data_IF_489786403965
#
_entry.id   IF_489786403965
#
_cell.length_a   1.000
_cell.length_b   1.000
_cell.length_c   1.000
_cell.angle_alpha   90.00
_cell.angle_beta   90.00
_cell.angle_gamma   90.00
#
_symmetry.space_group_name_H-M   'P 1'
#
loop_
_entity.id
_entity.type
_entity.pdbx_description
1 polymer ?
#
# COMPACT_ATOMS: atom_id res chain seq x y z
N UNK A 1 20.58 -5.42 28.15
CA UNK A 1 19.80 -5.90 26.85
C UNK A 1 18.88 -6.41 27.00
N UNK A 2 17.83 -5.76 26.47
CA UNK A 2 16.40 -6.10 26.18
C UNK A 2 16.49 -6.84 25.02
N UNK A 3 16.32 -8.36 24.99
CA UNK A 3 16.25 -8.99 23.63
C UNK A 3 14.45 -8.37 23.73
N UNK A 4 14.24 -7.78 22.55
CA UNK A 4 13.12 -7.63 21.85
C UNK A 4 12.29 -8.61 21.06
N UNK A 5 11.77 -9.83 21.82
CA UNK A 5 11.46 -10.61 20.54
C UNK A 5 9.99 -9.74 19.97
N UNK A 6 10.41 -9.62 18.49
CA UNK A 6 9.57 -9.37 17.77
C UNK A 6 8.43 -10.11 16.99
N UNK A 7 7.59 -10.02 17.62
CA UNK A 7 6.41 -10.97 17.26
C UNK A 7 6.13 -10.60 16.11
N UNK A 8 5.67 -11.93 15.40
CA UNK A 8 5.64 -11.38 13.25
C UNK A 8 4.43 -10.78 13.17
N UNK A 9 4.80 -10.06 12.36
CA UNK A 9 3.12 -8.92 12.82
C UNK A 9 2.02 -9.57 11.88
N UNK A 10 0.81 -8.69 12.85
CA UNK A 10 -0.30 -9.65 11.87
C UNK A 10 -0.21 -9.51 10.04
N UNK A 11 -1.11 -10.65 9.37
CA UNK A 11 -0.87 -10.54 8.42
C UNK A 11 -2.26 -11.43 7.86
N UNK A 12 -2.72 -11.31 6.48
CA UNK A 12 -3.75 -11.97 6.29
C UNK A 12 -3.55 -13.20 5.67
N UNK A 13 -4.35 -14.09 6.67
CA UNK A 13 -4.66 -15.96 6.59
C UNK A 13 -4.77 -16.10 5.08
N UNK A 14 -5.39 -15.43 4.39
CA UNK A 14 -5.71 -15.95 2.59
C UNK A 14 -4.60 -15.24 1.81
N UNK A 15 -3.55 -14.93 2.35
CA UNK A 15 -2.43 -14.40 1.74
C UNK A 15 -2.29 -15.29 0.37
N UNK A 16 -1.74 -16.44 0.83
CA UNK A 16 -1.45 -17.41 -0.48
C UNK A 16 -2.77 -17.34 -1.29
N UNK A 17 -4.04 -17.43 -1.01
CA UNK A 17 -5.18 -17.86 -1.86
C UNK A 17 -5.52 -16.46 -2.80
N UNK A 18 -5.24 -15.45 -2.15
CA UNK A 18 -4.96 -13.60 -3.03
C UNK A 18 -4.00 -14.05 -4.18
N UNK A 19 -2.50 -14.28 -3.87
CA UNK A 19 -1.58 -14.54 -4.98
C UNK A 19 -1.48 -15.51 -5.54
N UNK A 20 -2.24 -16.25 -5.45
CA UNK A 20 -2.50 -17.26 -6.15
C UNK A 20 -3.55 -16.72 -7.50
N UNK A 21 -4.96 -15.94 -7.09
CA UNK A 21 -5.63 -14.76 -7.82
C UNK A 21 -4.75 -13.95 -8.55
N UNK A 22 -4.03 -13.56 -8.52
CA UNK A 22 -2.67 -12.32 -8.57
C UNK A 22 -1.96 -12.82 -9.76
N UNK A 23 -1.45 -14.24 -9.89
CA UNK A 23 -0.65 -15.25 -10.57
C UNK A 23 -1.66 -15.33 -11.79
N UNK A 24 -2.67 -15.27 -11.71
CA UNK A 24 -3.45 -15.89 -13.07
C UNK A 24 -3.18 -14.51 -14.02
N UNK A 25 -3.06 -14.64 -15.45
CA UNK A 25 -3.12 -14.01 -16.46
C UNK A 25 -4.12 -13.79 -17.56
N UNK A 26 -5.03 -12.63 -17.71
CA UNK A 26 -6.08 -12.74 -18.42
C UNK A 26 -5.55 -13.34 -19.86
N UNK A 27 -5.85 -13.95 -20.82
CA UNK A 27 -5.77 -14.23 -21.80
C UNK A 27 -5.97 -13.25 -23.05
N UNK A 28 -6.68 -12.59 -22.87
CA UNK A 28 -7.06 -11.34 -23.74
C UNK A 28 -6.00 -10.35 -23.24
N UNK A 29 -5.16 -10.34 -22.43
CA UNK A 29 -4.66 -8.71 -21.91
C UNK A 29 -5.56 -8.10 -21.00
N UNK A 30 -4.63 -7.29 -20.52
CA UNK A 30 -5.08 -6.32 -19.40
C UNK A 30 -6.34 -5.15 -20.26
N UNK A 31 -7.22 -4.96 -20.54
CA UNK A 31 -7.96 -3.69 -21.32
C UNK A 31 -7.16 -2.35 -21.08
N UNK A 32 -6.57 -2.22 -22.34
CA UNK A 32 -5.59 -0.81 -22.55
C UNK A 32 -7.03 0.33 -23.08
N UNK A 33 -7.46 1.22 -21.78
CA UNK A 33 -8.18 2.62 -22.61
C UNK A 33 -7.47 3.25 -23.86
N UNK A 34 -8.60 3.01 -24.54
CA UNK A 34 -8.16 3.79 -26.07
C UNK A 34 -8.23 5.64 -25.54
N UNK A 35 -8.24 6.63 -26.25
CA UNK A 35 -8.11 7.58 -26.08
C UNK A 35 -9.50 8.20 -25.83
N UNK A 36 -10.42 7.49 -27.13
CA UNK A 36 -11.94 7.72 -26.93
C UNK A 36 -12.44 7.31 -25.48
N UNK A 37 -11.80 6.47 -24.77
CA UNK A 37 -12.49 5.98 -23.55
C UNK A 37 -12.52 6.90 -22.58
N UNK A 38 -11.13 7.77 -22.33
CA UNK A 38 -10.32 8.33 -21.79
C UNK A 38 -11.04 9.90 -22.09
N UNK A 39 -11.41 10.16 -23.02
CA UNK A 39 -12.20 11.88 -23.36
C UNK A 39 -13.93 11.45 -22.47
N UNK A 40 -14.37 10.29 -22.93
CA UNK A 40 -15.65 9.83 -22.41
C UNK A 40 -16.10 9.81 -20.58
N UNK A 41 -15.01 9.65 -19.83
CA UNK A 41 -14.70 9.27 -18.58
C UNK A 41 -15.83 8.13 -18.49
N UNK A 42 -15.64 6.62 -19.61
CA UNK A 42 -17.07 5.81 -18.92
C UNK A 42 -16.10 4.66 -18.10
N UNK A 43 -16.94 3.82 -17.47
CA UNK A 43 -16.90 2.84 -16.55
C UNK A 43 -16.90 2.02 -17.43
N UNK A 44 -15.51 1.23 -17.33
CA UNK A 44 -15.10 0.09 -18.34
C UNK A 44 -15.62 -1.39 -17.64
N UNK A 45 -16.25 -1.70 -18.52
CA UNK A 45 -16.91 -3.22 -17.94
C UNK A 45 -15.64 -3.79 -18.40
N UNK A 46 -15.81 -4.69 -17.49
CA UNK A 46 -14.88 -6.20 -17.82
C UNK A 46 -15.43 -7.70 -18.84
N UNK A 47 -14.74 -7.17 -20.26
CA UNK A 47 -15.81 -7.74 -21.04
C UNK A 47 -15.65 -9.64 -21.40
N UNK A 48 -14.29 -9.67 -20.04
CA UNK A 48 -14.17 -11.12 -19.94
C UNK A 48 -14.31 -12.14 -18.80
N UNK A 49 -15.33 -12.72 -18.97
CA UNK A 49 -16.36 -13.30 -17.65
C UNK A 49 -15.15 -13.79 -16.81
N UNK A 50 -14.57 -14.57 -17.09
CA UNK A 50 -13.48 -15.22 -15.89
C UNK A 50 -12.59 -14.33 -15.63
N UNK A 51 -12.20 -13.54 -16.28
CA UNK A 51 -11.50 -12.30 -15.60
C UNK A 51 -12.01 -10.88 -14.91
N UNK A 52 -13.68 -11.24 -14.60
CA UNK A 52 -14.76 -10.52 -14.19
C UNK A 52 -14.87 -11.83 -12.69
N UNK A 53 -14.70 -12.97 -12.60
CA UNK A 53 -14.95 -14.03 -11.68
C UNK A 53 -13.75 -14.15 -10.76
N UNK A 54 -12.35 -13.69 -11.56
CA UNK A 54 -11.14 -13.87 -10.85
C UNK A 54 -11.08 -12.45 -9.94
N UNK A 55 -11.30 -11.17 -10.40
CA UNK A 55 -10.86 -10.07 -9.86
C UNK A 55 -12.78 -9.98 -8.88
N UNK A 56 -13.52 -10.54 -9.03
CA UNK A 56 -14.65 -10.83 -7.91
C UNK A 56 -14.04 -11.10 -6.70
N UNK A 57 -13.39 -12.24 -6.83
CA UNK A 57 -12.94 -13.42 -6.09
C UNK A 57 -11.52 -12.76 -5.16
N UNK A 58 -10.97 -11.94 -5.96
CA UNK A 58 -9.53 -11.40 -5.16
C UNK A 58 -10.34 -10.36 -4.62
N UNK A 59 -11.45 -9.23 -4.82
CA UNK A 59 -11.87 -8.05 -4.40
C UNK A 59 -12.36 -8.96 -2.93
N UNK A 60 -12.89 -9.91 -3.38
CA UNK A 60 -13.62 -10.76 -1.79
C UNK A 60 -12.62 -11.02 -0.99
N UNK A 61 -11.33 -11.19 -1.13
CA UNK A 61 -10.03 -11.79 -0.75
C UNK A 61 -9.51 -10.20 0.55
N UNK A 62 -9.28 -8.97 -0.67
CA UNK A 62 -8.69 -8.08 -0.53
C UNK A 62 -9.55 -7.54 0.48
N UNK A 63 -10.82 -7.05 0.41
CA UNK A 63 -11.31 -6.66 1.21
C UNK A 63 -11.21 -6.79 2.90
N UNK A 64 -10.80 -7.58 2.99
CA UNK A 64 -10.62 -8.57 3.94
C UNK A 64 -9.34 -7.92 4.94
N UNK A 65 -8.27 -7.47 3.55
CA UNK A 65 -7.46 -6.41 4.29
C UNK A 65 -7.39 -4.98 4.89
N UNK A 66 -7.13 -4.38 5.04
CA UNK A 66 -7.31 -2.43 5.03
C UNK A 66 -7.12 -2.07 4.38
N UNK A 67 -8.24 -1.93 3.29
CA UNK A 67 -8.19 -1.14 1.98
C UNK A 67 -8.04 0.83 1.86
N UNK A 68 -8.86 0.82 3.63
CA UNK A 68 -8.99 1.77 3.70
C UNK A 68 -7.68 2.44 4.09
N UNK A 69 -7.01 3.61 3.57
CA UNK A 69 -6.32 4.79 3.62
C UNK A 69 -7.34 5.76 3.54
N UNK A 70 -6.84 6.42 4.71
CA UNK A 70 -8.29 7.49 4.86
C UNK A 70 -7.48 8.86 4.10
N UNK A 71 -6.48 8.52 3.91
CA UNK A 71 -5.66 9.80 3.18
C UNK A 71 -5.72 9.26 1.42
N UNK A 72 -5.58 10.41 0.14
CA UNK A 72 -4.89 10.25 -1.09
C UNK A 72 -6.39 9.74 -1.55
N UNK A 73 -5.78 8.88 -2.41
CA UNK A 73 -6.70 8.44 -3.20
C UNK A 73 -7.38 6.73 -2.49
N UNK A 74 -7.18 6.50 -1.00
CA UNK A 74 -7.62 5.71 -0.50
C UNK A 74 -9.25 5.26 -0.43
N UNK A 75 -10.28 6.41 0.12
CA UNK A 75 -11.35 6.14 0.25
C UNK A 75 -11.94 5.59 -1.49
N UNK A 76 -11.24 6.19 -2.48
CA UNK A 76 -11.80 5.95 -3.93
C UNK A 76 -11.87 4.16 -4.40
N UNK A 77 -10.51 4.09 -3.92
CA UNK A 77 -10.01 2.30 -4.02
C UNK A 77 -10.80 1.49 -3.30
N UNK A 78 -11.04 2.02 -2.06
CA UNK A 78 -11.75 1.17 -1.43
C UNK A 78 -13.29 1.19 -2.03
N UNK A 79 -13.78 2.43 -2.06
CA UNK A 79 -15.20 2.13 -2.98
C UNK A 79 -15.42 1.09 -4.27
N UNK A 80 -14.17 0.96 -5.23
CA UNK A 80 -14.18 0.32 -6.32
C UNK A 80 -13.52 -1.18 -5.84
N UNK A 81 -13.24 -1.45 -5.04
CA UNK A 81 -12.66 -2.76 -4.41
C UNK A 81 -13.93 -3.32 -3.92
N UNK A 82 -14.91 -2.23 -3.13
CA UNK A 82 -16.13 -3.32 -2.52
C UNK A 82 -17.45 -3.28 -3.72
N UNK A 83 -17.26 -2.34 -4.83
CA UNK A 83 -18.03 -2.63 -5.84
C UNK A 83 -17.76 -3.90 -6.48
N UNK A 84 -16.26 -4.12 -6.83
CA UNK A 84 -15.92 -5.19 -7.79
C UNK A 84 -16.89 -6.56 -6.77
N UNK A 85 -16.11 -6.61 -5.10
CA UNK A 85 -16.24 -7.35 -4.36
C UNK A 85 -18.25 -7.84 -4.16
N UNK A 86 -18.52 -6.90 -4.59
CA UNK A 86 -20.10 -7.43 -4.53
C UNK A 86 -20.79 -8.05 -6.10
N UNK A 87 -19.82 -8.00 -6.70
CA UNK A 87 -19.87 -8.55 -8.34
C UNK A 87 -20.59 -7.29 -9.83
N UNK A 88 -20.33 -6.12 -9.24
CA UNK A 88 -20.74 -5.65 -10.01
C UNK A 88 -19.43 -5.23 -11.63
N UNK A 89 -20.09 -4.96 -12.21
CA UNK A 89 -19.10 -4.93 -13.98
C UNK A 89 -18.97 -3.92 -14.00
N UNK A 90 -19.23 -2.86 -13.04
CA UNK A 90 -18.58 -1.17 -13.42
C UNK A 90 -17.72 -1.58 -12.88
N UNK A 91 -16.24 -0.95 -13.61
CA UNK A 91 -14.92 -0.06 -12.45
C UNK A 91 -14.64 1.20 -13.04
N UNK A 92 -14.19 2.04 -12.30
CA UNK A 92 -13.71 3.21 -12.02
C UNK A 92 -13.14 3.68 -13.45
N UNK A 93 -13.01 4.39 -14.01
CA UNK A 93 -12.33 5.13 -15.49
C UNK A 93 -10.91 5.00 -15.52
N UNK A 94 -10.70 4.21 -16.39
CA UNK A 94 -9.19 3.36 -16.31
C UNK A 94 -8.62 2.68 -16.03
N UNK A 95 -9.24 2.03 -15.29
CA UNK A 95 -8.57 0.65 -14.27
C UNK A 95 -8.93 -0.31 -14.09
N UNK A 96 -7.66 -1.08 -14.25
CA UNK A 96 -8.22 -2.82 -14.37
C UNK A 96 -7.73 -3.11 -12.75
N UNK A 97 -9.22 -3.26 -12.54
CA UNK A 97 -9.53 -3.86 -10.70
C UNK A 97 -8.56 -4.37 -10.17
N UNK A 98 -7.93 -5.28 -10.88
CA UNK A 98 -6.57 -6.96 -10.73
C UNK A 98 -5.68 -6.32 -10.65
N UNK A 99 -5.12 -5.24 -11.78
CA UNK A 99 -3.81 -4.72 -11.48
C UNK A 99 -3.76 -3.91 -10.59
N UNK A 100 -4.82 -2.66 -10.32
CA UNK A 100 -4.86 -2.18 -9.34
C UNK A 100 -4.36 -2.70 -7.60
N UNK A 101 -5.02 -3.83 -7.35
CA UNK A 101 -5.24 -4.76 -6.17
C UNK A 101 -3.71 -5.42 -6.33
N UNK A 102 -3.16 -5.73 -7.34
CA UNK A 102 -1.97 -6.82 -7.59
C UNK A 102 -0.78 -5.39 -7.44
N UNK A 103 -0.71 -4.37 -8.05
CA UNK A 103 -0.26 -3.23 -7.39
C UNK A 103 -0.07 -3.15 -5.87
N UNK A 104 -1.01 -3.11 -5.05
CA UNK A 104 -1.20 -2.10 -4.27
C UNK A 104 -1.06 -3.65 -2.59
N UNK A 105 -1.06 -4.90 -3.25
CA UNK A 105 -1.08 -6.05 -2.37
C UNK A 105 1.03 -5.75 -2.49
N UNK A 106 1.35 -5.79 -3.78
CA UNK A 106 3.06 -5.97 -3.88
C UNK A 106 4.01 -4.39 -3.41
N UNK A 107 3.53 -3.49 -3.16
CA UNK A 107 3.79 -2.58 -2.55
C UNK A 107 3.94 -2.44 -0.94
N UNK A 108 2.77 -2.74 -0.17
CA UNK A 108 2.57 -3.74 0.74
C UNK A 108 3.60 -4.73 0.88
N UNK A 109 3.72 -5.58 0.09
CA UNK A 109 4.90 -6.45 0.61
C UNK A 109 6.20 -5.67 0.38
N UNK A 110 6.34 -4.99 -0.64
CA UNK A 110 7.56 -3.86 -0.81
C UNK A 110 7.91 -3.47 0.96
N UNK A 111 7.06 -2.48 1.22
CA UNK A 111 7.47 -2.05 2.47
C UNK A 111 8.10 -2.65 3.62
N UNK A 112 7.24 -3.86 4.14
CA UNK A 112 7.05 -5.04 5.00
C UNK A 112 8.43 -5.35 4.65
N UNK A 113 8.76 -5.82 3.83
CA UNK A 113 10.22 -6.16 3.26
C UNK A 113 11.73 -5.60 3.62
N UNK A 114 11.02 -4.16 3.29
CA UNK A 114 12.17 -2.72 3.61
C UNK A 114 12.15 -3.21 5.15
N UNK A 115 11.19 -2.86 5.88
CA UNK A 115 10.74 -2.89 7.34
C UNK A 115 11.71 -3.90 7.64
N UNK A 116 11.54 -5.24 7.17
CA UNK A 116 12.30 -6.30 8.12
C UNK A 116 13.71 -6.26 7.71
N UNK A 117 14.26 -5.49 6.19
CA UNK A 117 15.77 -6.08 5.63
C UNK A 117 16.60 -4.46 6.90
N UNK A 118 15.79 -3.72 6.80
CA UNK A 118 16.79 -2.49 7.87
C UNK A 118 16.83 -2.54 9.20
N UNK A 119 15.97 -3.52 9.89
CA UNK A 119 15.46 -3.68 11.15
C UNK A 119 14.79 -2.64 11.90
N UNK A 120 13.53 -2.39 11.31
CA UNK A 120 12.44 -1.42 11.79
C UNK A 120 11.71 -1.73 12.34
N UNK A 121 10.86 -1.16 13.46
CA UNK A 121 9.80 -2.09 13.96
C UNK A 121 8.58 -1.86 12.78
N UNK A 122 7.28 -2.83 12.90
CA UNK A 122 6.52 -2.62 12.11
C UNK A 122 5.15 -1.75 12.74
N UNK A 123 4.90 -0.73 12.13
CA UNK A 123 4.13 0.33 13.20
C UNK A 123 2.87 -1.06 13.51
N UNK A 124 2.62 -0.70 14.68
CA UNK A 124 1.56 -1.57 14.91
C UNK A 124 1.59 -2.84 15.22
N UNK A 125 2.86 -3.36 15.19
CA UNK A 125 3.08 -4.50 14.94
C UNK A 125 2.07 -5.31 13.93
N UNK A 126 1.28 -4.37 12.55
CA UNK A 126 0.67 -5.29 11.58
C UNK A 126 1.71 -5.24 10.16
N UNK A 127 1.23 -6.01 9.33
CA UNK A 127 1.61 -5.88 8.05
C UNK A 127 1.34 -4.89 7.29
N UNK A 128 1.80 -3.80 5.96
CA UNK A 128 1.40 -2.43 5.25
C UNK A 128 0.09 -2.76 5.30
N UNK A 129 -0.21 -4.04 4.38
CA UNK A 129 -1.90 -3.97 3.88
C UNK A 129 -2.86 -3.99 4.71
N UNK A 130 -1.93 -4.51 5.80
CA UNK A 130 -3.46 -4.39 7.04
C UNK A 130 -3.53 -3.50 8.01
N UNK A 131 -2.45 -2.98 7.99
CA UNK A 131 -2.06 -1.39 8.78
C UNK A 131 -3.48 -0.54 8.54
N UNK A 132 -3.80 -0.20 9.82
CA UNK A 132 -5.01 1.00 9.74
C UNK A 132 -4.59 1.82 9.77
N UNK A 133 -3.32 2.34 9.42
CA UNK A 133 -3.03 3.77 8.73
C UNK A 133 -2.95 4.65 10.01
N UNK A 134 -2.60 6.27 9.94
CA UNK A 134 -1.93 7.13 10.97
C UNK A 134 -2.73 7.19 11.78
N UNK A 135 -4.15 7.57 12.19
CA UNK A 135 -5.06 7.62 12.69
C UNK A 135 -4.74 6.75 14.15
N UNK A 136 -5.45 5.58 13.52
CA UNK A 136 -5.24 4.94 14.40
C UNK A 136 -3.71 4.61 15.44
N UNK A 137 -2.80 4.19 14.55
CA UNK A 137 -1.30 4.62 15.07
C UNK A 137 -0.88 5.63 16.10
N UNK A 138 -1.24 7.00 15.39
CA UNK A 138 -1.21 8.39 15.94
C UNK A 138 -1.94 7.77 17.72
N UNK A 139 -3.04 7.68 18.36
CA UNK A 139 -4.02 7.42 18.92
C UNK A 139 -3.25 6.70 19.34
N UNK A 140 -2.53 5.62 19.24
CA UNK A 140 -1.71 4.42 20.38
C UNK A 140 -0.88 4.81 20.98
N UNK A 141 0.05 6.01 20.26
CA UNK A 141 1.12 6.61 20.55
C UNK A 141 0.71 7.57 21.63
N UNK A 142 -0.92 7.85 21.60
CA UNK A 142 -1.36 9.15 22.76
C UNK A 142 -1.09 9.01 23.87
N UNK A 143 -0.96 7.76 24.67
CA UNK A 143 -0.62 7.46 26.06
C UNK A 143 1.30 7.98 26.27
N UNK A 144 1.76 7.99 25.58
CA UNK A 144 2.95 8.75 25.77
C UNK A 144 2.88 10.24 25.81
N UNK A 145 4.03 10.39 27.12
CA UNK A 145 3.97 12.06 27.16
C UNK A 145 4.13 12.80 26.16
N UNK A 146 3.56 14.18 26.37
CA UNK A 146 3.72 15.15 25.23
C UNK A 146 4.72 15.47 24.22
N UNK A 147 5.90 15.39 24.76
CA UNK A 147 7.36 15.92 24.23
C UNK A 147 7.59 14.32 23.64
N UNK A 148 7.44 13.18 24.38
CA UNK A 148 7.52 11.68 23.17
C UNK A 148 7.06 11.81 21.83
N UNK A 149 5.45 12.00 22.39
CA UNK A 149 4.29 12.43 20.92
C UNK A 149 5.23 13.18 19.99
N UNK A 150 5.64 14.59 20.13
CA UNK A 150 5.64 15.38 19.22
C UNK A 150 7.12 15.24 18.56
N UNK A 151 8.01 14.39 19.50
CA UNK A 151 9.16 13.94 18.57
C UNK A 151 9.01 12.96 17.22
N UNK A 152 8.13 12.15 17.60
CA UNK A 152 7.50 10.81 16.98
C UNK A 152 6.95 11.44 15.82
N UNK A 153 6.00 12.54 15.74
CA UNK A 153 5.78 13.52 15.07
C UNK A 153 6.53 13.65 13.94
N UNK A 154 7.35 14.57 14.59
CA UNK A 154 8.54 15.57 13.95
C UNK A 154 9.68 14.22 13.04
N UNK A 155 9.61 12.90 13.49
CA UNK A 155 10.26 12.31 13.14
C UNK A 155 9.99 11.37 11.69
N UNK A 156 8.61 11.62 12.02
CA UNK A 156 7.82 10.60 10.84
C UNK A 156 7.61 11.50 9.85
N UNK A 157 7.04 13.05 10.42
CA UNK A 157 6.68 14.53 9.15
C UNK A 157 8.40 14.38 8.32
N UNK A 158 9.53 14.14 9.18
CA UNK A 158 10.77 14.23 8.08
C UNK A 158 10.97 13.39 7.07
N UNK A 159 10.55 11.93 7.77
CA UNK A 159 10.65 10.72 7.13
C UNK A 159 9.78 10.72 5.87
N UNK A 160 8.46 11.16 6.08
CA UNK A 160 7.73 11.19 4.92
C UNK A 160 7.79 12.16 4.01
N UNK A 161 8.41 13.70 4.12
CA UNK A 161 8.85 14.77 3.44
C UNK A 161 10.04 14.08 1.86
N UNK A 162 10.90 13.56 2.85
CA UNK A 162 12.46 12.89 2.13
C UNK A 162 11.57 11.69 0.95
N UNK A 163 10.76 10.89 1.74
CA UNK A 163 9.64 10.18 0.64
C UNK A 163 9.53 10.81 -0.37
N UNK A 164 8.83 11.75 -0.03
CA UNK A 164 7.97 12.48 -1.41
C UNK A 164 8.61 13.73 -2.05
N UNK A 165 9.72 13.57 -2.24
CA UNK A 165 11.03 14.72 -2.51
C UNK A 165 12.15 14.37 -3.27
N UNK A 166 12.71 14.36 -3.87
CA UNK A 166 12.19 15.38 -5.11
C UNK A 166 11.17 15.06 -6.32
N UNK A 167 10.79 13.22 -5.95
CA UNK A 167 9.86 12.40 -6.47
C UNK A 167 9.26 11.36 -5.60
N UNK A 168 8.05 11.25 -5.90
CA UNK A 168 7.51 9.73 -4.75
C UNK A 168 8.19 8.68 -4.65
N UNK A 169 9.01 8.50 -3.81
CA UNK A 169 9.75 7.17 -4.04
C UNK A 169 9.10 5.63 -3.68
N UNK A 170 9.39 4.75 -4.28
CA UNK A 170 8.48 3.53 -4.69
C UNK A 170 8.67 3.51 -6.10
N UNK A 171 8.10 1.75 -6.27
CA UNK A 171 7.42 1.67 -8.15
C UNK A 171 6.17 2.68 -7.87
N UNK A 172 6.10 3.43 -9.50
CA UNK A 172 4.91 4.11 -9.54
C UNK A 172 4.56 3.12 -10.32
N UNK A 173 2.93 3.46 -10.52
CA UNK A 173 1.49 2.47 -11.15
C UNK A 173 1.82 3.00 -12.33
N UNK A 174 1.60 1.83 -13.31
CA UNK A 174 1.08 1.76 -14.65
C UNK A 174 -0.12 2.28 -14.77
N UNK A 175 -0.55 3.15 -16.03
CA UNK A 175 -1.53 3.80 -16.51
C UNK A 175 -3.25 2.42 -16.26
N UNK A 176 -2.81 1.26 -16.12
CA UNK A 176 -3.81 0.32 -15.50
C UNK A 176 -3.91 0.47 -14.00
N UNK A 177 -2.92 0.34 -13.47
CA UNK A 177 -2.65 0.00 -11.98
C UNK A 177 -3.50 1.24 -11.16
N UNK A 178 -3.69 2.77 -12.03
CA UNK A 178 -4.66 3.51 -11.58
C UNK A 178 -3.71 4.65 -10.43
N UNK A 179 -3.99 4.68 -9.20
CA UNK A 179 -3.07 6.09 -8.01
C UNK A 179 -2.54 5.47 -7.59
N UNK A 180 -1.31 5.92 -7.00
CA UNK A 180 0.17 5.77 -6.18
C UNK A 180 -0.68 5.11 -4.86
N UNK A 181 -0.16 3.92 -4.37
CA UNK A 181 -0.80 3.38 -2.73
C UNK A 181 0.02 4.49 -1.48
N UNK A 182 -0.64 5.46 -1.01
CA UNK A 182 -0.25 6.55 -0.35
C UNK A 182 0.58 5.79 1.30
N UNK A 183 -0.48 5.09 1.38
CA UNK A 183 0.18 4.01 2.68
C UNK A 183 1.14 3.46 2.81
N UNK A 184 1.86 3.08 1.59
CA UNK A 184 3.20 2.37 1.75
C UNK A 184 4.45 3.49 2.15
N UNK A 185 3.79 4.84 1.61
CA UNK A 185 5.06 6.08 2.48
C UNK A 185 5.02 6.60 3.95
N UNK A 186 3.07 6.30 4.31
CA UNK A 186 2.74 6.63 5.55
C UNK A 186 3.04 5.54 6.93
N UNK A 187 3.23 4.08 5.66
CA UNK A 187 3.77 3.35 6.65
C UNK A 187 5.05 2.92 6.89
N UNK A 188 6.21 2.69 5.69
CA UNK A 188 7.82 3.30 6.17
C UNK A 188 8.02 4.68 6.87
N UNK A 189 7.26 5.71 6.46
CA UNK A 189 7.36 6.95 7.54
C UNK A 189 7.35 6.59 9.15
N UNK A 190 6.17 5.82 9.45
CA UNK A 190 6.13 4.99 10.81
C UNK A 190 6.63 4.37 11.33
N UNK A 191 7.21 3.68 10.39
CA UNK A 191 8.65 2.52 10.99
C UNK A 191 9.88 3.24 11.11
N UNK A 192 10.28 3.89 10.45
CA UNK A 192 11.42 4.93 10.81
C UNK A 192 10.93 5.58 11.80
N UNK A 193 9.70 6.32 12.25
CA UNK A 193 9.65 7.54 13.46
C UNK A 193 9.84 6.28 14.91
N UNK A 194 8.95 4.95 14.69
CA UNK A 194 8.70 3.90 15.84
C UNK A 194 10.50 3.72 16.55
N UNK A 195 11.47 3.76 15.03
CA UNK A 195 12.72 3.55 16.04
C UNK A 195 13.39 4.24 16.40
N UNK A 196 13.01 5.54 16.82
CA UNK A 196 13.00 6.39 17.57
C UNK A 196 14.66 6.81 17.66
N UNK A 197 15.43 6.87 16.58
CA UNK A 197 16.75 7.54 16.47
C UNK A 197 16.85 8.62 16.54
N UNK A 198 18.23 9.29 16.82
CA UNK A 198 18.30 10.93 16.57
C UNK A 198 17.88 11.18 15.38
N UNK A 199 17.69 12.08 15.12
CA UNK A 199 17.55 13.22 13.95
C UNK A 199 18.43 12.90 12.62
N UNK A 200 19.46 13.33 12.78
CA UNK A 200 20.44 12.66 12.04
C UNK A 200 20.79 11.58 11.86
N UNK A 201 20.59 10.92 11.86
CA UNK A 201 19.92 9.16 12.12
C UNK A 201 19.38 8.49 11.53
N UNK A 202 18.08 9.11 11.65
CA UNK A 202 17.23 8.98 10.88
C UNK A 202 16.66 9.32 9.24
N UNK A 203 17.30 10.67 9.01
CA UNK A 203 17.35 11.44 7.81
C UNK A 203 18.14 10.32 7.18
N UNK A 204 19.66 9.88 7.59
CA UNK A 204 20.43 8.66 7.37
C UNK A 204 19.77 7.12 6.63
N UNK A 205 18.76 6.79 7.48
CA UNK A 205 18.20 5.95 7.59
C UNK A 205 17.07 5.95 6.27
N UNK A 206 16.40 7.12 6.40
CA UNK A 206 15.49 7.28 5.37
C UNK A 206 15.88 7.03 3.96
N UNK A 207 17.12 8.30 3.76
CA UNK A 207 17.53 7.74 2.11
C UNK A 207 18.16 6.40 2.07
N UNK A 208 18.54 6.30 3.38
CA UNK A 208 19.32 4.14 2.95
C UNK A 208 17.73 3.80 2.20
N UNK A 209 16.65 3.71 3.04
CA UNK A 209 14.98 3.17 2.84
C UNK A 209 15.05 3.65 1.03
N UNK A 210 15.10 5.11 1.24
CA UNK A 210 14.84 5.55 -0.07
C UNK A 210 15.19 4.45 -1.36
N UNK A 211 16.85 4.67 -0.98
CA UNK A 211 17.56 4.31 -1.98
C UNK A 211 17.05 2.43 -2.75
N UNK A 212 16.45 1.98 -1.36
CA UNK A 212 16.29 0.43 -1.38
C UNK A 212 15.02 0.41 -2.64
N UNK A 213 14.00 1.48 -1.96
CA UNK A 213 12.75 1.13 -2.55
C UNK A 213 12.87 1.68 -3.76
N UNK A 214 13.50 2.33 -4.19
CA UNK A 214 13.56 2.91 -5.66
C UNK A 214 14.19 1.78 -6.46
N UNK A 215 15.24 1.41 -6.21
CA UNK A 215 15.85 0.10 -6.76
C UNK A 215 14.84 -1.01 -7.16
N UNK A 216 13.53 -0.87 -7.31
CA UNK A 216 12.43 -1.99 -7.63
C UNK A 216 11.40 -1.02 -8.60
N UNK A 217 11.93 -0.67 -9.83
CA UNK A 217 11.08 -0.22 -11.13
C UNK A 217 9.99 -0.65 -11.86
N UNK A 218 10.03 -2.03 -11.62
CA UNK A 218 8.51 -3.28 -11.55
C UNK A 218 8.67 -3.88 -11.01
N UNK A 219 6.94 -4.22 -10.39
CA UNK A 219 6.60 -4.87 -9.33
C UNK A 219 6.19 -6.17 -10.26
N UNK A 220 7.09 -7.23 -10.33
CA UNK A 220 6.83 -8.74 -10.92
C UNK A 220 5.71 -9.26 -10.51
#
# INVERSE_FOLDING_TARGET
MASTSFCSPIALPEAAALENLMAIKCPNGPHIPTEEDLEKQNLFEVTCPRCHERAVQMAQLFSKTCPNSDSGYGPLTYGIVRSMAAGNRQGGCNLDIANMMTYQWRMGQLADHAVKKFGLPAPSNETCIMWEGLGPWLYRHRMSDSASRQNLENLRQLANQIFFEPQVSGPQPDSTQGYYFGRFIEYLSAAVAEARLPVDETEKLVEEVKVYINSFTHLS
#
